data_IF_560005216984
#
_entry.id   IF_560005216984
#
_cell.length_a   1.000
_cell.length_b   1.000
_cell.length_c   1.000
_cell.angle_alpha   90.00
_cell.angle_beta   90.00
_cell.angle_gamma   90.00
#
_symmetry.space_group_name_H-M   'P 1'
#
loop_
_entity.id
_entity.type
_entity.pdbx_description
1 polymer ?
#
# COMPACT_ATOMS: atom_id res chain seq x y z
N UNK A 1 34.61 -18.61 71.42
CA UNK A 1 34.03 -18.80 70.26
C UNK A 1 33.17 -18.01 69.92
N UNK A 2 32.80 -17.08 68.56
CA UNK A 2 31.52 -16.82 68.09
C UNK A 2 30.12 -16.28 68.94
N UNK A 3 29.64 -15.30 69.03
CA UNK A 3 29.79 -14.09 68.21
C UNK A 3 29.44 -12.63 68.95
N UNK A 4 29.37 -11.66 67.94
CA UNK A 4 29.10 -10.59 68.56
C UNK A 4 28.30 -10.02 68.63
N UNK A 5 27.56 -8.61 69.08
CA UNK A 5 26.50 -7.62 69.36
C UNK A 5 26.37 -6.67 68.23
N UNK A 6 25.40 -6.10 67.59
CA UNK A 6 25.23 -5.52 67.03
C UNK A 6 23.75 -4.99 67.25
N UNK A 7 23.79 -3.68 68.29
CA UNK A 7 22.68 -2.49 67.79
C UNK A 7 22.52 -1.42 67.23
N UNK A 8 21.16 -1.05 67.20
CA UNK A 8 20.74 0.23 66.00
C UNK A 8 21.34 1.51 65.50
N UNK A 9 20.68 2.22 64.23
CA UNK A 9 20.65 3.00 64.37
C UNK A 9 21.30 3.84 63.10
N UNK A 10 20.59 4.09 62.03
CA UNK A 10 20.74 5.35 61.49
C UNK A 10 19.71 5.48 60.18
N UNK A 11 18.27 6.23 59.90
CA UNK A 11 17.78 6.13 58.36
C UNK A 11 18.67 6.63 57.38
N UNK A 12 18.25 6.12 56.48
CA UNK A 12 18.78 6.61 54.94
C UNK A 12 17.63 7.16 53.98
N UNK A 13 17.76 8.43 54.20
CA UNK A 13 16.80 9.31 52.74
C UNK A 13 17.00 8.73 51.41
N UNK A 14 15.57 8.09 51.11
CA UNK A 14 15.98 8.30 49.55
C UNK A 14 15.80 9.58 49.05
N UNK A 15 16.25 9.95 48.26
CA UNK A 15 16.25 11.01 47.35
C UNK A 15 15.72 10.65 46.03
N UNK A 16 14.79 10.98 45.45
CA UNK A 16 13.96 10.77 44.38
C UNK A 16 14.81 11.79 43.37
N UNK A 17 15.50 11.18 41.95
CA UNK A 17 15.78 11.84 40.96
C UNK A 17 15.07 13.00 40.70
N UNK A 18 15.71 14.68 40.63
CA UNK A 18 15.01 15.69 40.02
C UNK A 18 14.52 15.41 38.59
N UNK A 19 13.37 15.62 38.52
CA UNK A 19 12.88 15.99 37.01
C UNK A 19 13.50 17.59 36.35
N UNK A 20 14.20 16.81 35.39
CA UNK A 20 14.69 17.87 33.97
C UNK A 20 13.78 18.24 33.44
N UNK A 21 12.47 18.62 33.37
CA UNK A 21 11.69 19.19 32.50
C UNK A 21 12.13 20.54 31.54
N UNK A 22 12.94 20.86 31.08
CA UNK A 22 13.23 21.51 30.30
C UNK A 22 12.77 21.62 28.96
N UNK A 23 11.37 22.10 28.61
CA UNK A 23 11.09 22.81 27.30
C UNK A 23 11.15 21.92 25.87
N UNK A 24 10.09 21.38 25.88
CA UNK A 24 9.77 21.17 24.05
C UNK A 24 8.49 21.93 24.41
N UNK A 25 8.67 23.23 23.85
CA UNK A 25 7.21 24.06 23.91
C UNK A 25 6.39 23.40 22.71
N UNK A 26 4.93 22.72 23.39
CA UNK A 26 3.95 22.35 22.57
C UNK A 26 3.25 23.07 21.34
N UNK A 27 3.70 24.38 21.58
CA UNK A 27 3.48 25.04 20.17
C UNK A 27 4.11 24.80 18.69
N UNK A 28 5.58 24.22 19.19
CA UNK A 28 6.47 23.73 18.14
C UNK A 28 5.88 22.59 17.18
N UNK A 29 5.47 21.68 18.10
CA UNK A 29 4.70 20.19 17.74
C UNK A 29 3.71 20.33 16.62
N UNK A 30 2.95 21.74 17.37
CA UNK A 30 1.88 22.13 16.30
C UNK A 30 1.63 22.95 15.15
N UNK A 31 3.25 23.52 14.90
CA UNK A 31 3.14 23.68 13.92
C UNK A 31 4.02 23.38 12.80
N UNK A 32 4.44 22.42 13.68
CA UNK A 32 5.09 21.69 12.49
C UNK A 32 4.22 20.29 11.95
N UNK A 33 3.20 20.19 12.60
CA UNK A 33 2.20 19.35 12.16
C UNK A 33 1.28 20.22 11.07
N UNK A 34 0.88 21.55 11.27
CA UNK A 34 0.59 22.19 10.30
C UNK A 34 0.97 22.11 8.68
N UNK A 35 2.47 22.63 9.00
CA UNK A 35 3.32 23.07 7.96
C UNK A 35 3.26 21.86 7.07
N UNK A 36 3.27 20.29 7.96
CA UNK A 36 2.83 18.95 7.40
C UNK A 36 2.05 18.66 6.67
N UNK A 37 1.29 18.71 7.13
CA UNK A 37 -0.41 19.20 6.87
C UNK A 37 -0.45 19.43 5.42
N UNK A 38 -0.56 20.96 5.51
CA UNK A 38 -0.30 21.53 4.31
C UNK A 38 0.16 20.90 2.72
N UNK A 39 1.80 20.92 3.39
CA UNK A 39 2.12 20.08 2.16
C UNK A 39 1.56 18.95 1.67
N UNK A 40 0.85 18.34 2.47
CA UNK A 40 0.38 17.08 2.22
C UNK A 40 -0.97 17.28 1.52
N UNK A 41 -1.72 17.97 1.80
CA UNK A 41 -2.87 18.75 1.32
C UNK A 41 -2.23 19.18 -0.29
N UNK A 42 -1.24 19.57 -0.13
CA UNK A 42 -0.84 20.52 -1.39
C UNK A 42 -0.29 19.15 -2.46
N UNK A 43 0.53 18.56 -1.93
CA UNK A 43 0.90 16.98 -2.85
C UNK A 43 -1.03 16.35 -3.28
N UNK A 44 -1.89 16.21 -2.69
CA UNK A 44 -3.08 15.97 -2.69
C UNK A 44 -3.76 16.09 -3.90
N UNK A 45 -3.84 17.86 -3.73
CA UNK A 45 -4.38 18.53 -4.76
C UNK A 45 -3.31 18.55 -6.17
N UNK A 46 -2.46 18.56 -6.44
CA UNK A 46 -1.73 18.04 -7.63
C UNK A 46 -2.17 16.73 -8.48
N UNK A 47 -2.44 15.79 -7.16
CA UNK A 47 -2.96 14.43 -8.05
C UNK A 47 -4.53 14.43 -8.23
N UNK A 48 -5.13 15.39 -7.85
CA UNK A 48 -6.64 15.48 -7.75
C UNK A 48 -6.37 16.50 -9.35
N UNK A 49 -5.90 17.04 -9.22
CA UNK A 49 -5.83 17.92 -10.80
C UNK A 49 -5.50 17.12 -12.01
N UNK A 50 -4.52 16.39 -11.48
CA UNK A 50 -3.90 15.27 -12.36
C UNK A 50 -5.17 14.02 -13.49
N UNK A 51 -5.71 14.07 -11.87
CA UNK A 51 -7.24 13.36 -12.51
C UNK A 51 -8.45 14.05 -13.02
N UNK A 52 -8.15 15.22 -12.82
CA UNK A 52 -9.56 16.16 -13.30
C UNK A 52 -8.99 16.48 -14.71
N UNK A 53 -7.45 16.41 -15.68
CA UNK A 53 -7.37 17.00 -16.72
C UNK A 53 -7.39 15.44 -17.95
N UNK A 54 -7.86 14.55 -17.51
CA UNK A 54 -8.80 13.22 -17.87
C UNK A 54 -10.18 13.41 -18.98
N UNK A 55 -10.38 14.36 -19.44
CA UNK A 55 -11.45 14.52 -20.06
C UNK A 55 -11.57 13.28 -20.92
N UNK A 56 -12.86 12.61 -21.11
CA UNK A 56 -12.78 11.01 -21.26
C UNK A 56 -13.24 11.48 -23.07
N UNK A 57 -12.25 11.69 -24.09
CA UNK A 57 -13.23 11.95 -25.42
C UNK A 57 -13.42 10.51 -25.60
N UNK A 58 -14.90 9.99 -25.76
CA UNK A 58 -15.28 8.88 -26.78
C UNK A 58 -14.28 8.45 -27.74
N UNK A 59 -13.27 6.90 -27.81
CA UNK A 59 -12.78 6.81 -29.41
C UNK A 59 -13.92 6.53 -30.01
N UNK A 60 -13.82 7.32 -31.12
CA UNK A 60 -14.40 6.76 -32.64
C UNK A 60 -13.88 5.26 -33.30
N UNK A 61 -14.60 4.56 -33.53
CA UNK A 61 -14.21 3.18 -33.90
C UNK A 61 -13.78 3.50 -35.66
N UNK A 62 -12.40 3.16 -35.48
CA UNK A 62 -11.93 3.38 -36.82
C UNK A 62 -11.74 2.21 -37.43
N UNK A 63 -11.75 1.74 -38.46
CA UNK A 63 -12.52 0.42 -39.68
C UNK A 63 -11.47 -0.97 -38.86
N UNK A 64 -12.41 -2.10 -39.41
CA UNK A 64 -11.52 -3.14 -39.03
C UNK A 64 -10.45 -3.67 -39.73
N UNK A 65 -9.07 -4.19 -39.12
CA UNK A 65 -7.95 -4.77 -39.89
C UNK A 65 -8.24 -6.24 -39.64
N UNK A 66 -7.73 -7.19 -40.88
CA UNK A 66 -8.54 -8.41 -41.25
C UNK A 66 -7.49 -9.32 -40.14
N UNK A 67 -8.23 -10.49 -39.94
CA UNK A 67 -8.30 -11.28 -39.37
C UNK A 67 -6.87 -12.25 -39.58
N UNK A 68 -6.37 -12.95 -38.82
CA UNK A 68 -5.41 -13.87 -39.03
C UNK A 68 -5.81 -14.91 -37.72
N UNK A 69 -6.22 -16.06 -38.43
CA UNK A 69 -6.29 -17.48 -37.44
C UNK A 69 -6.45 -17.24 -36.11
N UNK A 70 -8.07 -17.37 -35.93
CA UNK A 70 -8.80 -17.36 -34.99
C UNK A 70 -8.96 -18.54 -34.76
N UNK A 71 -8.99 -19.59 -33.49
CA UNK A 71 -9.14 -20.81 -33.04
C UNK A 71 -10.74 -21.02 -33.63
N UNK A 72 -11.09 -21.52 -34.46
CA UNK A 72 -13.22 -21.30 -34.67
C UNK A 72 -13.91 -22.26 -33.71
N UNK A 73 -13.16 -22.73 -32.10
CA UNK A 73 -13.28 -22.98 -30.69
C UNK A 73 -13.75 -22.15 -29.91
N UNK A 74 -13.28 -20.73 -30.01
CA UNK A 74 -13.11 -19.82 -29.27
C UNK A 74 -14.13 -18.69 -29.03
N UNK A 75 -15.56 -19.15 -29.60
CA UNK A 75 -16.73 -19.02 -29.04
C UNK A 75 -17.37 -20.10 -28.59
N UNK A 76 -16.84 -20.65 -27.23
CA UNK A 76 -17.92 -21.24 -26.52
C UNK A 76 -18.45 -20.28 -25.72
N UNK A 77 -19.83 -20.42 -25.53
CA UNK A 77 -21.38 -20.03 -24.87
C UNK A 77 -20.66 -19.05 -23.74
N UNK A 78 -20.73 -18.29 -23.26
CA UNK A 78 -20.28 -16.96 -22.18
C UNK A 78 -21.83 -17.35 -21.65
N UNK A 79 -22.80 -18.12 -22.51
CA UNK A 79 -23.98 -18.19 -21.50
C UNK A 79 -24.31 -19.64 -20.66
N UNK A 80 -24.05 -20.44 -20.92
CA UNK A 80 -23.74 -22.37 -20.38
C UNK A 80 -23.85 -22.17 -18.87
N UNK A 81 -25.14 -21.97 -18.21
CA UNK A 81 -24.83 -21.80 -16.88
C UNK A 81 -24.00 -23.04 -15.93
N UNK A 82 -23.22 -23.75 -16.78
CA UNK A 82 -22.78 -25.71 -16.31
C UNK A 82 -21.41 -25.08 -16.53
N UNK A 83 -20.17 -23.98 -15.88
CA UNK A 83 -19.18 -23.88 -15.95
C UNK A 83 -18.57 -25.19 -15.26
N UNK A 84 -17.21 -25.60 -16.07
CA UNK A 84 -16.85 -26.51 -15.67
C UNK A 84 -15.82 -26.18 -13.92
N UNK A 85 -15.94 -27.37 -12.79
CA UNK A 85 -15.44 -27.29 -12.06
C UNK A 85 -13.97 -27.89 -12.32
N UNK A 86 -13.58 -26.69 -11.84
CA UNK A 86 -11.65 -27.02 -12.66
C UNK A 86 -10.82 -27.32 -10.53
N UNK A 87 -10.57 -28.66 -11.09
CA UNK A 87 -10.03 -29.49 -9.62
C UNK A 87 -8.75 -28.58 -9.49
N UNK A 88 -8.63 -28.93 -7.88
CA UNK A 88 -7.60 -27.95 -7.37
C UNK A 88 -6.38 -28.13 -7.91
N UNK A 89 -5.53 -27.37 -8.78
CA UNK A 89 -4.45 -27.52 -9.23
C UNK A 89 -4.65 -26.75 -10.95
N UNK A 90 -5.39 -26.75 -11.50
CA UNK A 90 -6.24 -25.86 -12.78
C UNK A 90 -6.31 -24.18 -12.68
N UNK A 91 -5.55 -23.64 -12.70
CA UNK A 91 -5.68 -22.17 -12.72
C UNK A 91 -7.11 -22.02 -13.29
N UNK A 92 -8.17 -21.36 -12.65
CA UNK A 92 -9.05 -20.82 -13.08
C UNK A 92 -9.12 -19.92 -13.84
N UNK A 93 -9.79 -19.93 -15.78
CA UNK A 93 -9.17 -19.12 -16.87
C UNK A 93 -9.25 -17.72 -16.29
N UNK A 94 -10.34 -17.19 -15.50
CA UNK A 94 -10.14 -15.92 -14.92
C UNK A 94 -9.09 -15.00 -13.71
N UNK A 95 -8.77 -16.54 -12.91
CA UNK A 95 -7.50 -16.09 -12.51
C UNK A 95 -6.04 -15.74 -13.55
N UNK A 96 -5.96 -16.71 -14.36
CA UNK A 96 -4.94 -16.46 -15.33
C UNK A 96 -5.11 -14.97 -16.13
N UNK A 97 -6.41 -14.48 -16.54
CA UNK A 97 -6.49 -12.95 -17.01
C UNK A 97 -6.04 -11.73 -15.91
N UNK A 98 -6.10 -12.22 -14.69
CA UNK A 98 -6.23 -11.12 -13.55
C UNK A 98 -4.64 -11.61 -13.15
N UNK A 99 -4.06 -12.32 -13.26
CA UNK A 99 -2.71 -12.30 -13.20
C UNK A 99 -1.21 -11.89 -13.11
N UNK A 100 -1.59 -10.61 -14.19
CA UNK A 100 -0.85 -9.81 -14.15
C UNK A 100 -0.68 -8.85 -13.37
N UNK A 101 -1.95 -8.37 -13.14
CA UNK A 101 -2.90 -7.33 -11.88
C UNK A 101 -2.02 -7.64 -10.41
N UNK A 102 -2.55 -9.01 -10.45
CA UNK A 102 -1.99 -10.02 -8.54
C UNK A 102 -0.08 -9.62 -8.75
N UNK A 103 0.12 -10.55 -9.28
CA UNK A 103 1.60 -10.45 -9.68
C UNK A 103 2.37 -9.26 -9.38
N UNK A 104 1.83 -8.03 -10.54
CA UNK A 104 2.64 -6.86 -10.36
C UNK A 104 2.19 -6.43 -8.84
N UNK A 105 0.93 -6.16 -8.40
CA UNK A 105 1.03 -5.74 -6.84
C UNK A 105 1.88 -6.98 -5.80
N UNK A 106 1.68 -7.80 -5.74
CA UNK A 106 3.22 -8.94 -5.21
C UNK A 106 4.30 -8.47 -5.11
N UNK A 107 4.57 -8.07 -6.57
CA UNK A 107 5.70 -7.78 -6.46
C UNK A 107 6.43 -6.56 -5.82
N UNK A 108 5.48 -5.46 -6.21
CA UNK A 108 5.46 -4.13 -5.30
C UNK A 108 5.34 -3.98 -3.71
N UNK A 109 4.43 -5.09 -3.20
CA UNK A 109 4.21 -5.09 -1.90
C UNK A 109 5.69 -6.34 -1.41
N UNK A 110 6.36 -7.13 -2.40
CA UNK A 110 7.63 -7.77 -1.72
C UNK A 110 8.85 -7.18 -1.99
N UNK A 111 8.88 -6.43 -2.56
CA UNK A 111 10.46 -5.48 -4.07
C UNK A 111 10.45 -4.35 -3.80
N UNK A 112 9.43 -3.87 -4.58
CA UNK A 112 8.99 -2.76 -4.50
C UNK A 112 8.63 -1.68 -3.97
N UNK A 113 8.45 -1.51 -2.81
CA UNK A 113 8.18 -0.72 -1.48
C UNK A 113 10.10 -0.58 -0.80
N UNK A 114 10.75 -1.76 -0.48
CA UNK A 114 12.03 -2.07 -0.76
C UNK A 114 12.93 -1.15 -1.37
N UNK A 115 12.74 -1.55 -2.66
CA UNK A 115 13.31 -0.31 -3.71
C UNK A 115 13.21 0.88 -3.60
N UNK A 116 11.89 1.32 -3.25
CA UNK A 116 11.77 2.62 -3.25
C UNK A 116 12.53 3.31 -1.86
N UNK A 117 11.80 2.75 -0.55
CA UNK A 117 13.27 2.91 0.44
C UNK A 117 14.42 3.35 0.47
N UNK A 118 14.81 2.22 -0.45
CA UNK A 118 16.47 2.59 -0.74
C UNK A 118 17.24 3.87 -1.41
N UNK A 119 16.10 4.26 -2.43
CA UNK A 119 16.55 4.95 -3.43
C UNK A 119 15.59 6.84 -2.63
N UNK A 120 15.05 6.31 -1.55
CA UNK A 120 14.15 7.55 -0.74
C UNK A 120 15.88 8.50 -0.07
N UNK A 121 15.44 9.77 -0.58
CA UNK A 121 16.78 10.93 -0.07
C UNK A 121 16.13 11.32 1.32
N UNK A 122 16.95 11.54 2.66
CA UNK A 122 16.56 11.68 4.10
C UNK A 122 16.29 13.44 3.55
N UNK A 123 14.83 13.54 4.22
CA UNK A 123 14.73 14.80 4.32
C UNK A 123 15.09 15.54 5.56
N UNK A 124 15.60 17.00 5.05
CA UNK A 124 16.47 17.30 6.15
C UNK A 124 15.81 18.35 6.86
N UNK A 125 15.31 18.60 8.21
CA UNK A 125 14.44 19.42 8.95
C UNK A 125 15.49 20.76 9.75
N UNK A 126 15.66 21.90 9.20
CA UNK A 126 16.48 23.26 10.03
C UNK A 126 15.77 23.61 11.12
N UNK A 127 16.57 23.67 12.18
CA UNK A 127 15.87 24.14 13.69
C UNK A 127 16.67 25.41 14.03
N UNK A 128 16.63 26.02 14.93
CA UNK A 128 17.54 26.94 15.77
C UNK A 128 18.56 26.68 16.36
N UNK A 129 18.15 25.18 16.41
CA UNK A 129 19.62 24.69 17.41
C UNK A 129 20.35 23.57 16.37
N UNK A 130 19.68 23.59 15.10
CA UNK A 130 20.66 22.81 14.36
C UNK A 130 20.04 21.87 13.07
N UNK A 131 20.71 21.11 12.48
CA UNK A 131 20.31 20.80 11.18
C UNK A 131 19.60 18.94 11.77
N UNK A 132 18.50 18.47 11.24
CA UNK A 132 18.64 17.12 11.63
C UNK A 132 18.03 16.43 10.50
N UNK A 133 18.98 15.36 9.97
CA UNK A 133 18.49 15.03 8.68
C UNK A 133 17.61 13.24 9.12
N UNK A 134 16.50 13.10 8.90
CA UNK A 134 15.33 12.09 9.20
C UNK A 134 15.07 11.29 7.54
N UNK A 135 15.56 9.56 8.01
CA UNK A 135 15.53 8.95 6.77
C UNK A 135 14.22 7.99 6.97
N UNK A 136 14.06 7.41 6.12
CA UNK A 136 12.98 6.45 6.49
C UNK A 136 13.24 4.90 6.15
N UNK A 137 13.71 3.68 7.09
CA UNK A 137 14.24 2.62 7.55
C UNK A 137 13.77 1.55 6.62
N UNK A 138 12.30 1.66 7.06
CA UNK A 138 11.28 0.12 6.54
C UNK A 138 10.11 1.11 6.76
N UNK A 139 9.22 0.26 5.95
CA UNK A 139 7.53 0.33 5.81
C UNK A 139 6.97 -0.84 6.01
N UNK A 140 6.48 -1.34 6.98
CA UNK A 140 5.22 -2.61 7.14
C UNK A 140 4.20 -2.00 6.51
N UNK A 141 3.66 -2.81 5.61
CA UNK A 141 2.03 -3.66 5.22
C UNK A 141 1.36 -4.19 5.98
N UNK A 142 0.53 -4.12 6.73
CA UNK A 142 -0.22 -4.94 7.32
C UNK A 142 -1.13 -5.65 6.52
N UNK A 143 -2.10 -6.18 7.05
CA UNK A 143 -3.56 -6.96 6.39
C UNK A 143 -4.89 -5.96 6.82
N UNK A 144 -6.17 -6.13 5.33
CA UNK A 144 -7.16 -5.66 5.83
C UNK A 144 -7.70 -5.21 6.69
N UNK A 145 -7.74 -4.23 7.64
CA UNK A 145 -8.36 -3.91 8.85
C UNK A 145 -9.36 -2.01 9.02
N UNK A 146 -10.44 -2.37 9.66
CA UNK A 146 -11.02 -1.58 10.49
C UNK A 146 -11.41 -1.38 11.84
N UNK A 147 -11.47 -0.02 12.44
CA UNK A 147 -11.12 0.21 14.07
C UNK A 147 -10.57 -1.14 13.93
N UNK A 148 -9.41 -1.04 13.84
CA UNK A 148 -8.52 -2.68 14.97
C UNK A 148 -9.14 -3.85 14.28
N UNK A 149 -10.56 -4.14 13.53
CA UNK A 149 -10.85 -5.71 13.17
C UNK A 149 -10.63 -5.92 11.61
N UNK A 150 -10.02 -7.10 11.60
CA UNK A 150 -9.74 -7.98 10.28
C UNK A 150 -11.25 -8.01 9.69
N UNK A 151 -11.24 -7.11 8.38
CA UNK A 151 -12.54 -6.72 7.64
C UNK A 151 -12.75 -7.95 6.34
N UNK A 152 -13.64 -8.27 5.65
CA UNK A 152 -13.39 -8.57 4.79
C UNK A 152 -13.89 -7.95 3.27
N UNK A 153 -13.73 -8.33 1.83
CA UNK A 153 -14.10 -7.32 0.63
C UNK A 153 -15.84 -7.08 0.92
N UNK A 154 -16.63 -7.80 0.96
CA UNK A 154 -18.13 -7.77 1.21
C UNK A 154 -18.25 -7.10 2.39
N UNK A 155 -17.90 -6.85 3.32
CA UNK A 155 -18.01 -6.33 4.30
C UNK A 155 -18.31 -4.91 3.82
N UNK A 156 -16.96 -4.38 3.02
CA UNK A 156 -16.25 -3.30 2.36
C UNK A 156 -17.08 -2.94 1.36
N UNK A 157 -18.09 -3.35 0.59
CA UNK A 157 -19.19 -3.41 -0.99
C UNK A 157 -20.08 -2.91 0.13
N UNK A 158 -20.42 -3.46 1.37
CA UNK A 158 -22.17 -3.32 1.73
C UNK A 158 -22.00 -1.82 2.41
N UNK A 159 -20.94 -1.79 3.16
CA UNK A 159 -20.34 -0.29 4.12
C UNK A 159 -20.13 0.78 3.88
N UNK A 160 -20.03 0.68 2.26
CA UNK A 160 -19.04 1.80 1.41
C UNK A 160 -17.54 1.87 1.85
N UNK A 161 -17.40 1.21 2.53
CA UNK A 161 -15.57 0.98 2.91
C UNK A 161 -14.92 1.11 1.88
N UNK A 162 -13.25 1.33 2.71
CA UNK A 162 -11.81 1.12 1.43
C UNK A 162 -11.39 -0.33 2.32
N UNK A 163 -10.98 -0.96 1.18
CA UNK A 163 -10.79 -1.76 1.78
C UNK A 163 -8.91 -2.40 1.87
N UNK A 164 -8.59 -1.53 3.02
CA UNK A 164 -7.47 -0.83 3.52
C UNK A 164 -6.59 -1.53 4.91
N UNK A 165 -5.57 -1.72 4.48
CA UNK A 165 -4.25 -2.21 5.10
C UNK A 165 -3.69 -1.01 5.50
N UNK A 166 -3.33 -1.05 7.53
CA UNK A 166 -2.69 -0.09 8.11
C UNK A 166 -0.84 0.04 7.31
N UNK A 167 -0.40 0.87 7.27
CA UNK A 167 1.25 1.14 7.20
C UNK A 167 1.92 1.97 8.41
N UNK A 168 2.64 0.85 8.58
CA UNK A 168 3.71 1.53 9.87
C UNK A 168 5.03 1.62 9.17
N UNK A 169 5.32 2.99 9.49
CA UNK A 169 6.77 3.32 8.92
C UNK A 169 8.27 3.43 10.08
N UNK A 170 9.19 2.90 10.06
CA UNK A 170 10.05 2.85 10.81
C UNK A 170 11.38 4.27 10.29
N UNK A 171 11.53 5.35 11.34
CA UNK A 171 12.01 6.77 10.35
C UNK A 171 12.73 6.59 11.56
N UNK A 172 14.28 6.88 10.96
CA UNK A 172 15.43 7.50 11.81
C UNK A 172 16.01 8.49 11.53
N UNK A 173 16.42 9.42 12.51
CA UNK A 173 17.58 10.50 12.38
C UNK A 173 18.79 10.24 13.65
N UNK A 174 19.54 10.82 13.50
CA UNK A 174 20.74 11.31 14.49
C UNK A 174 20.72 12.27 15.06
N UNK A 175 21.43 13.05 16.16
CA UNK A 175 21.18 13.56 17.21
C UNK A 175 22.88 13.65 17.50
N UNK A 176 23.80 14.45 17.60
CA UNK A 176 24.97 14.48 17.91
C UNK A 176 25.81 13.46 18.36
N UNK A 177 25.94 12.44 17.01
CA UNK A 177 26.27 11.32 17.07
C UNK A 177 25.19 9.83 17.65
N UNK A 178 24.22 10.41 18.07
CA UNK A 178 23.17 9.05 18.58
C UNK A 178 22.21 8.68 17.48
N UNK A 179 21.94 7.47 17.29
CA UNK A 179 20.80 7.53 16.29
C UNK A 179 19.43 7.29 17.34
N UNK A 180 18.27 7.65 16.39
CA UNK A 180 17.22 7.62 17.19
C UNK A 180 16.43 6.67 15.89
N UNK A 181 15.85 5.79 16.28
CA UNK A 181 14.60 5.31 15.55
C UNK A 181 13.12 5.03 15.84
N UNK A 182 12.12 5.22 15.59
CA UNK A 182 10.79 5.48 15.53
C UNK A 182 9.80 4.66 14.80
N UNK A 183 9.15 4.05 15.53
CA UNK A 183 7.92 3.41 14.39
C UNK A 183 6.72 4.26 14.19
N UNK A 184 6.18 5.03 13.52
CA UNK A 184 5.05 5.84 13.09
C UNK A 184 4.36 5.46 12.48
N UNK A 185 2.69 5.44 12.28
CA UNK A 185 2.01 5.26 11.26
C UNK A 185 1.97 6.12 9.95
N UNK A 186 2.02 5.47 8.78
CA UNK A 186 2.14 5.67 8.00
C UNK A 186 0.82 5.67 6.72
N UNK A 187 -0.59 5.84 7.51
CA UNK A 187 -1.49 6.00 6.69
C UNK A 187 -2.08 4.48 6.52
N UNK A 188 -2.88 4.43 5.18
CA UNK A 188 -3.51 3.40 5.11
C UNK A 188 -3.45 3.23 3.26
N UNK A 189 -2.86 1.97 3.06
CA UNK A 189 -2.79 1.50 1.65
C UNK A 189 -4.15 0.42 1.12
N UNK A 190 -4.66 1.04 0.16
CA UNK A 190 -6.00 0.19 -0.38
C UNK A 190 -4.99 -1.43 -0.65
N UNK A 191 -5.58 -2.60 -0.56
CA UNK A 191 -5.32 -3.72 -0.73
C UNK A 191 -6.39 -4.41 -2.18
N UNK A 192 -5.26 -5.11 -3.14
CA UNK A 192 -5.58 -5.85 -4.18
C UNK A 192 -6.69 -6.77 -3.78
N UNK A 193 -7.46 -7.22 -4.33
CA UNK A 193 -8.19 -8.73 -3.93
C UNK A 193 -7.51 -9.65 -4.49
N UNK A 194 -7.20 -10.34 -3.96
CA UNK A 194 -6.60 -12.17 -4.06
C UNK A 194 -5.01 -11.78 -3.91
N UNK A 195 -4.22 -10.86 -3.54
CA UNK A 195 -2.98 -10.25 -3.57
C UNK A 195 -2.28 -11.06 -1.69
N UNK A 196 -1.24 -10.84 -1.67
CA UNK A 196 -0.03 -11.77 -0.69
C UNK A 196 -0.47 -11.27 0.20
N UNK A 197 -1.11 -9.44 0.88
CA UNK A 197 -1.93 -9.36 2.19
C UNK A 197 -3.26 -9.04 1.85
N UNK A 198 -4.07 -9.95 1.35
CA UNK A 198 -5.63 -9.87 1.05
C UNK A 198 -6.28 -11.43 1.50
N UNK A 199 -7.00 -11.10 2.26
CA UNK A 199 -7.50 -12.32 3.71
C UNK A 199 -8.40 -13.42 2.25
N UNK A 200 -8.61 -12.93 0.84
CA UNK A 200 -9.19 -14.25 0.18
C UNK A 200 -8.02 -15.14 -0.34
N UNK A 201 -6.67 -14.48 -0.37
CA UNK A 201 -5.89 -15.23 -1.26
C UNK A 201 -6.03 -16.96 -1.09
N UNK A 202 -6.11 -17.35 0.39
CA UNK A 202 -5.49 -18.89 0.57
C UNK A 202 -6.99 -19.38 1.08
N UNK A 203 -8.23 -19.00 0.47
CA UNK A 203 -9.10 -19.47 1.14
C UNK A 203 -9.95 -20.57 -0.13
N UNK A 204 -10.85 -21.45 0.49
CA UNK A 204 -11.15 -22.49 -0.45
C UNK A 204 -12.61 -21.97 -1.06
N UNK A 205 -13.16 -22.15 -2.31
CA UNK A 205 -14.38 -21.67 -2.57
C UNK A 205 -15.25 -22.07 -1.39
N UNK A 206 -15.65 -22.44 -0.73
CA UNK A 206 -16.62 -22.92 0.75
C UNK A 206 -16.18 -21.74 1.64
N UNK A 207 -14.81 -21.83 1.85
CA UNK A 207 -15.13 -20.52 3.01
C UNK A 207 -15.22 -19.19 2.53
N UNK A 208 -14.63 -18.92 0.84
CA UNK A 208 -15.56 -17.77 -0.09
C UNK A 208 -17.01 -17.33 0.13
N UNK A 209 -17.68 -18.50 -0.01
CA UNK A 209 -19.19 -18.23 0.16
C UNK A 209 -19.52 -17.97 1.60
N UNK A 210 -18.89 -18.95 2.61
CA UNK A 210 -18.58 -18.25 3.90
C UNK A 210 -18.31 -16.81 4.02
N UNK A 211 -18.00 -15.97 3.43
CA UNK A 211 -18.31 -14.99 3.63
C UNK A 211 -18.21 -13.87 2.75
N UNK A 212 -19.28 -14.59 2.13
CA UNK A 212 -20.22 -13.73 1.33
C UNK A 212 -19.47 -13.00 -0.27
N UNK A 213 -18.49 -14.27 -0.56
CA UNK A 213 -17.88 -13.97 -1.95
C UNK A 213 -17.75 -14.84 -2.52
N UNK A 214 -17.83 -15.08 -3.92
CA UNK A 214 -18.26 -15.65 -4.98
C UNK A 214 -16.99 -16.99 -4.40
N UNK A 215 -17.69 -18.03 -4.60
CA UNK A 215 -16.42 -19.66 -4.79
C UNK A 215 -15.29 -19.45 -5.81
N UNK A 216 -15.75 -18.45 -6.97
CA UNK A 216 -14.65 -18.53 -8.12
C UNK A 216 -14.00 -16.91 -8.39
N UNK A 217 -14.26 -15.81 -6.97
CA UNK A 217 -13.63 -14.98 -7.35
C UNK A 217 -12.23 -14.62 -7.74
N UNK A 218 -11.56 -13.90 -8.21
CA UNK A 218 -10.75 -13.76 -9.29
C UNK A 218 -9.88 -13.06 -8.73
N UNK A 219 -9.99 -11.87 -8.46
CA UNK A 219 -9.32 -10.48 -7.84
C UNK A 219 -8.60 -9.38 -8.90
N UNK A 220 -7.42 -9.01 -8.37
CA UNK A 220 -7.11 -8.10 -9.18
C UNK A 220 -7.51 -6.94 -9.39
N UNK A 221 -8.68 -6.53 -8.86
CA UNK A 221 -9.09 -4.91 -8.48
C UNK A 221 -9.11 -5.07 -7.46
N UNK A 222 -9.26 -3.54 -6.74
CA UNK A 222 -9.39 -3.00 -5.61
C UNK A 222 -10.99 -2.36 -4.71
N UNK A 223 -10.74 -2.27 -3.73
CA UNK A 223 -12.86 -1.86 -3.75
C UNK A 223 -12.04 -0.72 -2.26
N UNK A 224 -12.66 0.76 -3.37
CA UNK A 224 -12.26 2.14 -2.46
C UNK A 224 -13.98 2.71 -2.40
N UNK A 225 -14.30 3.02 -1.18
CA UNK A 225 -15.31 3.43 -0.97
C UNK A 225 -16.64 2.85 -1.09
N UNK A 226 -16.69 1.27 -1.20
CA UNK A 226 -17.33 0.57 -1.62
C UNK A 226 -17.54 0.32 -3.13
N UNK A 227 -16.83 0.74 -3.85
CA UNK A 227 -16.75 0.55 -4.99
C UNK A 227 -15.43 -0.02 -5.56
N UNK A 228 -16.23 -1.41 -6.51
CA UNK A 228 -14.84 -1.82 -7.51
C UNK A 228 -13.90 -1.07 -8.56
N UNK A 229 -13.05 -0.51 -7.93
CA UNK A 229 -12.25 -0.52 -9.02
C UNK A 229 -10.57 -1.24 -9.40
N UNK A 230 -10.64 -1.17 -10.97
CA UNK A 230 -9.70 -1.97 -12.00
C UNK A 230 -8.76 -0.64 -12.21
N UNK A 231 -7.94 -1.06 -12.09
CA UNK A 231 -6.61 -0.45 -12.76
C UNK A 231 -6.17 -0.99 -14.09
N UNK A 232 -6.52 -0.57 -15.02
CA UNK A 232 -6.31 -0.52 -16.46
C UNK A 232 -5.33 -1.17 -16.49
N UNK A 233 -4.60 -1.70 -17.59
CA UNK A 233 -3.03 -1.86 -18.19
C UNK A 233 -2.91 -0.84 -19.59
N UNK A 234 -1.92 -0.03 -19.41
CA UNK A 234 -1.36 0.93 -20.17
C UNK A 234 -0.63 0.56 -21.32
N UNK A 235 -0.75 0.73 -22.43
CA UNK A 235 0.14 0.24 -23.34
C UNK A 235 1.24 2.02 -23.99
N UNK A 236 2.08 1.54 -22.98
CA UNK A 236 3.51 2.91 -23.59
C UNK A 236 4.02 2.07 -25.12
N UNK A 237 5.11 2.83 -25.57
CA UNK A 237 6.19 2.55 -26.07
C UNK A 237 7.41 2.33 -25.33
N UNK A 238 8.08 1.26 -25.45
CA UNK A 238 9.57 1.44 -24.61
C UNK A 238 10.50 2.87 -24.39
N UNK A 239 10.32 2.25 -23.36
CA UNK A 239 11.46 3.79 -22.81
C UNK A 239 13.03 3.48 -22.94
N UNK A 240 13.80 4.52 -23.08
CA UNK A 240 15.27 4.44 -23.23
C UNK A 240 15.45 2.69 -24.50
N UNK A 241 14.47 3.19 -25.37
CA UNK A 241 15.01 2.28 -26.39
C UNK A 241 15.06 2.96 -28.16
N UNK A 242 15.97 3.49 -28.29
CA UNK A 242 16.07 4.37 -30.05
C UNK A 242 15.24 3.76 -31.12
N UNK A 243 14.45 4.37 -31.09
CA UNK A 243 13.01 4.22 -32.43
C UNK A 243 13.51 4.63 -33.74
N UNK A 244 13.97 4.26 -35.20
CA UNK A 244 13.58 4.86 -35.82
C UNK A 244 12.28 4.71 -36.65
N UNK A 245 11.93 5.71 -37.34
CA UNK A 245 10.76 6.26 -37.92
C UNK A 245 10.79 6.37 -39.43
N UNK A 246 10.55 5.73 -40.40
CA UNK A 246 10.47 6.08 -42.19
C UNK A 246 8.99 6.76 -42.02
N UNK A 247 8.69 8.21 -42.38
CA UNK A 247 7.35 8.33 -42.85
C UNK A 247 7.62 9.34 -44.24
N UNK A 248 6.99 8.71 -45.25
CA UNK A 248 6.68 9.03 -46.55
C UNK A 248 5.75 10.12 -46.63
N UNK A 249 5.61 10.84 -45.46
CA UNK A 249 5.16 12.45 -45.84
C UNK A 249 6.25 13.57 -46.13
N UNK A 250 7.66 12.45 -45.61
CA UNK A 250 8.85 14.00 -45.61
C UNK A 250 9.50 14.03 -46.72
N UNK A 251 9.27 13.26 -48.28
CA UNK A 251 9.80 13.35 -49.18
C UNK A 251 9.74 14.53 -49.72
#
# INVERSE_FOLDING_TARGET
MSEADVPADAGSFVEEPENVEEGFEADSVEEISQETAERLERSQRVCSLIASEFDVHEPVCGPEMSTTETNPNYHRDFTSTNLPFYPNGATDPMRRLVRPHVESFNFFLREGVQNVLTHLEPVVVVTPQGSVAISVEDLEIGTPSHKGRKIYPSECREGGLSYNAPMRMNVSWNVHGEEHSVSVPAGNMTMMLRSANCHLRNLQPTELELHGEDSREAGGYFIHNGNERLLRMVILPRRHYPMGMDRSAYK
#
